data_IF_389255773601
#
_entry.id   IF_389255773601
#
_cell.length_a   1.000
_cell.length_b   1.000
_cell.length_c   1.000
_cell.angle_alpha   90.00
_cell.angle_beta   90.00
_cell.angle_gamma   90.00
#
_symmetry.space_group_name_H-M   'P 1'
#
loop_
_entity.id
_entity.type
_entity.pdbx_description
1 polymer ?
#
# COMPACT_ATOMS: atom_id res chain seq x y z
N UNK A 1 -6.75 -7.40 1.45
CA UNK A 1 -5.34 -8.12 1.84
C UNK A 1 -4.28 -7.26 1.57
N UNK A 2 -3.23 -7.70 2.16
CA UNK A 2 -1.63 -6.71 2.17
C UNK A 2 -1.27 -6.83 0.94
N UNK A 3 -0.76 -5.75 0.03
CA UNK A 3 -0.14 -5.88 -1.18
C UNK A 3 1.29 -5.71 -0.75
N UNK A 4 2.00 -6.29 -0.93
CA UNK A 4 3.56 -6.23 -1.16
C UNK A 4 4.22 -6.32 -2.22
N UNK A 5 4.90 -5.11 -3.08
CA UNK A 5 5.77 -5.05 -4.39
C UNK A 5 7.07 -5.50 -4.01
N UNK A 6 7.73 -6.35 -4.78
CA UNK A 6 9.23 -7.21 -4.65
C UNK A 6 9.52 -6.10 -5.55
N UNK A 7 11.21 -5.72 -5.50
CA UNK A 7 11.70 -5.03 -6.52
C UNK A 7 12.79 -5.87 -6.37
N UNK A 8 13.71 -6.70 -7.10
CA UNK A 8 14.25 -7.44 -7.18
C UNK A 8 14.90 -8.08 -8.47
N UNK A 9 16.15 -7.99 -8.98
CA UNK A 9 16.56 -8.62 -10.45
C UNK A 9 16.89 -9.80 -10.66
N UNK A 10 17.96 -10.35 -8.86
CA UNK A 10 17.66 -11.73 -9.15
C UNK A 10 15.88 -12.85 -9.02
N UNK A 11 15.68 -13.52 -10.08
CA UNK A 11 14.47 -13.74 -9.71
C UNK A 11 14.36 -14.71 -9.51
N UNK A 12 15.70 -15.85 -8.60
CA UNK A 12 15.56 -16.68 -7.83
C UNK A 12 14.93 -16.36 -6.07
N UNK A 13 15.76 -15.25 -5.40
CA UNK A 13 15.53 -14.70 -5.07
C UNK A 13 13.91 -14.03 -5.07
N UNK A 14 13.53 -12.76 -5.25
CA UNK A 14 12.32 -12.44 -5.84
C UNK A 14 11.45 -13.40 -5.78
N UNK A 15 11.59 -15.27 -6.53
CA UNK A 15 10.61 -15.67 -6.47
C UNK A 15 10.29 -16.77 -5.16
N UNK A 16 11.50 -16.78 -4.47
CA UNK A 16 11.60 -16.82 -2.99
C UNK A 16 10.33 -15.90 -2.07
N UNK A 17 10.98 -14.88 -2.03
CA UNK A 17 10.39 -13.80 -1.69
C UNK A 17 8.46 -13.82 -1.55
N UNK A 18 8.54 -13.82 -2.65
CA UNK A 18 7.01 -14.13 -2.94
C UNK A 18 6.27 -15.17 -2.71
N UNK A 19 6.72 -16.15 -2.94
CA UNK A 19 6.63 -17.98 -2.51
C UNK A 19 6.35 -17.65 -0.56
N UNK A 20 7.47 -16.80 -0.16
CA UNK A 20 7.06 -16.86 0.92
C UNK A 20 5.74 -15.86 1.53
N UNK A 21 5.68 -15.08 1.47
CA UNK A 21 4.92 -13.42 1.53
C UNK A 21 3.25 -14.08 1.08
N UNK A 22 3.16 -15.43 0.12
CA UNK A 22 1.79 -15.93 -0.18
C UNK A 22 1.66 -16.35 1.26
N UNK A 23 2.62 -17.97 1.36
CA UNK A 23 2.47 -18.42 2.29
C UNK A 23 1.88 -18.10 4.05
N UNK A 24 2.56 -16.56 3.99
CA UNK A 24 2.09 -16.05 5.12
C UNK A 24 0.53 -14.84 4.63
N UNK A 25 0.21 -15.05 3.81
CA UNK A 25 -1.27 -14.70 4.00
C UNK A 25 -1.22 -13.23 2.72
N UNK A 26 -0.02 -13.05 2.53
CA UNK A 26 0.18 -11.33 1.66
C UNK A 26 0.21 -11.47 0.06
N UNK A 27 0.08 -11.11 -0.76
CA UNK A 27 -0.36 -10.71 -2.07
C UNK A 27 0.90 -9.84 -2.17
N UNK A 28 1.67 -10.50 -3.55
CA UNK A 28 2.70 -10.01 -4.01
C UNK A 28 2.64 -10.03 -5.09
N UNK A 29 3.40 -8.64 -6.05
CA UNK A 29 3.97 -8.25 -7.06
C UNK A 29 5.12 -8.29 -7.34
N UNK A 30 5.80 -8.20 -8.71
CA UNK A 30 7.25 -8.57 -8.63
C UNK A 30 7.81 -7.67 -9.91
N UNK A 31 8.70 -6.96 -9.84
CA UNK A 31 8.96 -6.03 -10.62
C UNK A 31 11.08 -6.52 -10.73
N UNK A 32 11.42 -6.46 -11.75
CA UNK A 32 13.08 -7.06 -12.03
C UNK A 32 13.72 -5.66 -12.53
N UNK A 33 13.70 -5.13 -12.37
CA UNK A 33 13.94 -3.84 -12.76
C UNK A 33 13.53 -2.41 -12.05
N UNK A 34 14.26 -1.00 -11.66
CA UNK A 34 13.58 -0.07 -11.66
C UNK A 34 12.83 0.49 -12.29
N UNK A 35 12.86 0.50 -13.37
CA UNK A 35 11.60 1.08 -14.42
C UNK A 35 10.93 0.36 -14.38
N UNK A 36 10.38 -1.07 -14.68
CA UNK A 36 9.38 -1.79 -14.15
C UNK A 36 8.67 -1.38 -13.12
N UNK A 37 9.69 -1.54 -11.94
CA UNK A 37 8.63 -1.03 -10.72
C UNK A 37 8.31 0.41 -11.02
N UNK A 38 8.68 1.12 -11.32
CA UNK A 38 8.36 2.45 -11.21
C UNK A 38 6.92 2.48 -12.30
N UNK A 39 6.90 1.70 -13.46
CA UNK A 39 6.00 1.69 -14.30
C UNK A 39 4.44 0.65 -13.50
N UNK A 40 4.97 -0.15 -12.77
CA UNK A 40 3.90 -0.35 -11.70
C UNK A 40 3.46 0.17 -10.53
N UNK A 41 4.07 1.30 -9.66
CA UNK A 41 3.99 2.16 -8.88
C UNK A 41 2.85 3.23 -9.77
N UNK A 42 2.76 3.82 -10.93
CA UNK A 42 1.80 4.61 -11.30
C UNK A 42 0.70 3.62 -11.21
N UNK A 43 0.51 2.49 -11.44
CA UNK A 43 -0.66 1.84 -11.62
C UNK A 43 -1.19 1.12 -10.47
N UNK A 44 -0.54 0.98 -9.41
CA UNK A 44 -0.79 0.34 -8.44
C UNK A 44 0.13 0.86 -6.61
N UNK A 45 -0.90 1.20 -5.65
CA UNK A 45 -0.02 1.55 -4.53
C UNK A 45 0.38 0.41 -3.55
N UNK A 46 1.37 -0.21 -3.36
CA UNK A 46 1.53 -0.96 -2.30
C UNK A 46 1.13 -0.86 -1.05
N UNK A 47 0.85 -1.61 -0.31
CA UNK A 47 0.73 -1.81 1.32
C UNK A 47 2.23 -1.48 1.84
N UNK A 48 3.48 -2.15 1.10
CA UNK A 48 4.77 -1.86 1.71
C UNK A 48 5.83 -2.23 0.08
N UNK A 49 6.82 -2.19 0.47
CA UNK A 49 7.81 -2.17 -1.12
C UNK A 49 9.10 -2.80 -0.39
N UNK A 50 9.36 -4.40 -0.54
CA UNK A 50 10.93 -4.65 -0.68
C UNK A 50 11.79 -4.48 -1.69
N UNK A 51 12.72 -3.45 -1.28
CA UNK A 51 13.16 -3.06 -2.44
C UNK A 51 15.36 -2.96 -2.70
N UNK A 52 15.49 -3.78 -3.61
CA UNK A 52 16.79 -4.07 -3.84
C UNK A 52 17.44 -2.95 -4.09
N UNK A 53 18.66 -2.27 -3.35
CA UNK A 53 19.53 -1.33 -3.50
C UNK A 53 19.82 -1.37 -5.16
N UNK A 54 20.26 -2.56 -5.52
CA UNK A 54 20.96 -2.37 -6.90
C UNK A 54 20.40 -3.06 -7.91
N UNK A 55 19.99 -2.38 -8.54
CA UNK A 55 18.65 -2.71 -9.87
C UNK A 55 19.43 -2.18 -11.11
N UNK A 56 19.01 -2.69 -12.27
CA UNK A 56 19.37 -2.07 -13.32
C UNK A 56 18.39 -1.31 -13.88
N UNK A 57 18.46 0.04 -14.49
CA UNK A 57 17.31 0.90 -14.95
C UNK A 57 17.53 1.98 -14.27
N UNK A 58 16.66 1.95 -13.15
CA UNK A 58 16.88 3.07 -11.93
C UNK A 58 17.12 2.62 -10.51
N UNK A 59 17.96 2.93 -9.81
CA UNK A 59 18.43 2.21 -8.41
C UNK A 59 17.61 2.14 -7.79
N UNK A 60 17.86 1.86 -6.10
CA UNK A 60 17.11 1.88 -5.30
C UNK A 60 17.08 2.86 -4.78
N UNK A 61 17.72 4.49 -4.46
CA UNK A 61 17.48 5.41 -3.46
C UNK A 61 16.29 6.38 -4.91
N UNK A 62 16.45 6.12 -6.23
CA UNK A 62 15.89 6.73 -7.19
C UNK A 62 14.48 6.56 -7.08
N UNK A 63 14.30 5.26 -6.91
CA UNK A 63 12.94 4.63 -6.91
C UNK A 63 12.36 4.96 -4.93
N UNK A 64 13.16 5.15 -4.02
CA UNK A 64 12.58 5.67 -3.12
C UNK A 64 12.37 7.03 -2.54
N UNK A 65 13.13 7.82 -3.42
CA UNK A 65 12.53 9.11 -3.77
C UNK A 65 11.35 9.40 -4.29
N UNK A 66 11.08 8.31 -5.49
CA UNK A 66 9.90 8.64 -6.56
C UNK A 66 8.77 8.50 -5.15
N UNK A 67 8.64 7.16 -4.27
CA UNK A 67 7.43 6.91 -3.50
C UNK A 67 7.24 7.38 -2.09
N UNK A 68 8.33 8.48 -1.47
CA UNK A 68 8.43 8.93 -0.47
C UNK A 68 7.07 9.84 -0.13
N UNK A 69 6.78 10.80 -1.34
CA UNK A 69 5.99 11.51 -1.16
C UNK A 69 3.76 10.40 -0.90
N UNK A 70 4.50 9.60 -1.35
CA UNK A 70 3.51 8.62 -1.55
C UNK A 70 3.03 7.97 -0.44
N UNK A 71 4.09 8.00 0.97
CA UNK A 71 3.98 7.55 2.22
C UNK A 71 3.79 6.35 2.12
N UNK A 72 4.48 5.55 1.22
CA UNK A 72 4.57 3.90 1.20
C UNK A 72 5.97 3.16 2.16
N UNK A 73 5.65 1.66 2.80
CA UNK A 73 6.71 2.03 4.02
C UNK A 73 7.79 1.24 2.86
N UNK A 74 8.92 1.46 2.74
CA UNK A 74 10.20 0.76 1.99
C UNK A 74 10.95 0.00 3.12
N UNK A 75 11.48 -1.23 2.76
CA UNK A 75 12.50 -2.29 3.28
C UNK A 75 13.38 -2.34 2.16
N UNK A 76 14.33 -2.20 2.82
CA UNK A 76 15.84 -2.01 1.56
C UNK A 76 16.26 -3.93 1.88
N UNK A 77 16.27 -3.98 0.76
CA UNK A 77 16.97 -5.74 0.55
C UNK A 77 18.84 -5.16 0.00
N UNK A 78 20.24 -5.41 1.07
CA UNK A 78 21.22 -4.77 0.67
C UNK A 78 22.10 -5.72 0.74
N UNK A 79 23.54 -5.94 -0.01
CA UNK A 79 24.15 -6.95 0.21
C UNK A 79 25.24 -6.53 1.38
N UNK A 80 26.06 -7.35 2.35
CA UNK A 80 26.48 -7.22 3.36
C UNK A 80 27.99 -6.24 3.02
N UNK A 81 28.12 -4.79 3.11
CA UNK A 81 29.47 -4.17 3.11
C UNK A 81 29.49 -2.26 3.09
N UNK A 82 27.87 -2.03 2.93
CA UNK A 82 28.10 -0.81 2.77
C UNK A 82 27.59 -0.35 4.01
N UNK A 83 28.25 0.32 4.87
CA UNK A 83 27.13 0.84 6.10
C UNK A 83 27.11 2.75 6.05
N UNK A 84 27.92 3.03 4.71
CA UNK A 84 27.41 3.89 4.30
C UNK A 84 25.70 4.34 3.72
N UNK A 85 25.47 2.99 2.76
CA UNK A 85 24.22 3.20 1.98
C UNK A 85 23.27 2.65 3.30
N UNK A 86 23.38 1.75 4.56
CA UNK A 86 22.51 1.66 5.21
C UNK A 86 22.41 3.10 6.34
N UNK A 87 23.26 3.65 6.45
CA UNK A 87 22.89 5.12 6.97
C UNK A 87 22.48 6.27 6.70
N UNK A 88 22.43 6.29 5.01
CA UNK A 88 21.75 6.75 4.15
C UNK A 88 20.79 6.64 3.96
N UNK A 89 19.68 5.07 3.37
CA UNK A 89 18.81 4.77 3.50
C UNK A 89 18.18 5.03 4.40
N UNK A 90 18.47 4.91 6.13
CA UNK A 90 17.90 5.64 6.95
C UNK A 90 17.33 7.20 7.05
N UNK A 91 18.33 7.96 6.53
CA UNK A 91 18.59 9.02 6.40
C UNK A 91 17.64 9.44 5.25
N UNK A 92 17.45 8.92 4.00
CA UNK A 92 16.88 9.24 2.85
C UNK A 92 15.08 8.66 3.27
N UNK A 93 14.47 8.52 4.28
CA UNK A 93 13.15 7.63 4.77
C UNK A 93 12.96 6.19 4.43
N UNK A 94 13.85 5.08 4.38
CA UNK A 94 13.74 3.94 4.32
C UNK A 94 13.17 3.10 5.85
N UNK A 95 12.44 2.38 6.06
CA UNK A 95 11.80 1.83 7.40
C UNK A 95 12.42 0.66 8.08
N UNK A 96 13.24 0.22 7.18
CA UNK A 96 14.13 -0.80 7.59
C UNK A 96 14.92 -1.18 6.26
N UNK A 97 15.99 -2.10 6.66
CA UNK A 97 16.99 -3.47 5.99
C UNK A 97 17.37 -4.17 6.26
N UNK A 98 17.26 -5.54 5.29
CA UNK A 98 17.73 -6.58 5.29
C UNK A 98 19.00 -6.60 4.74
N UNK A 99 19.91 -7.51 5.31
CA UNK A 99 21.44 -8.03 4.49
C UNK A 99 21.14 -9.12 4.11
N UNK A 100 21.32 -9.53 2.59
CA UNK A 100 21.48 -9.94 2.08
C UNK A 100 23.00 -11.34 2.30
N UNK A 101 23.03 -12.53 2.34
CA UNK A 101 21.90 -13.52 2.82
C UNK A 101 20.80 -13.49 3.72
N UNK A 102 19.76 -13.53 3.83
CA UNK A 102 18.96 -13.18 5.13
C UNK A 102 18.59 -14.34 5.30
N UNK A 103 17.53 -14.67 6.25
CA UNK A 103 16.30 -15.66 7.01
C UNK A 103 15.16 -15.26 6.48
N UNK A 104 14.10 -16.27 5.67
CA UNK A 104 13.28 -15.89 5.42
C UNK A 104 11.98 -15.60 7.02
N UNK A 105 12.36 -15.94 8.27
CA UNK A 105 12.12 -15.45 9.13
C UNK A 105 12.27 -14.28 9.69
N UNK A 106 13.28 -13.45 9.75
CA UNK A 106 13.72 -12.47 10.00
C UNK A 106 12.74 -11.31 8.44
N UNK A 107 13.00 -11.72 7.56
CA UNK A 107 11.84 -10.82 6.75
C UNK A 107 10.84 -10.23 6.92
N UNK A 108 10.22 -11.65 7.09
CA UNK A 108 8.17 -11.66 7.33
C UNK A 108 8.36 -11.25 8.72
N UNK A 109 9.35 -11.15 10.02
CA UNK A 109 9.18 -10.53 10.91
C UNK A 109 9.18 -9.35 10.67
N UNK A 110 10.06 -8.37 10.06
CA UNK A 110 10.48 -7.19 9.86
C UNK A 110 9.39 -6.70 8.88
N UNK A 111 8.78 -6.67 7.98
CA UNK A 111 7.51 -6.44 7.45
C UNK A 111 6.72 -6.56 8.77
N UNK A 112 6.09 -7.54 8.92
CA UNK A 112 5.04 -7.26 10.29
C UNK A 112 5.51 -6.05 11.30
N UNK A 113 6.44 -5.79 11.62
CA UNK A 113 6.50 -4.94 12.42
C UNK A 113 6.45 -3.91 12.06
N UNK A 114 6.70 -3.10 10.48
CA UNK A 114 6.46 -2.29 9.63
C UNK A 114 5.35 -1.43 9.18
N UNK A 115 4.85 -2.85 8.84
CA UNK A 115 3.02 -3.28 8.52
C UNK A 115 2.03 -2.67 9.56
N UNK A 116 2.14 -3.10 11.12
CA UNK A 116 2.02 -2.53 12.26
C UNK A 116 2.13 -1.24 12.42
N UNK A 117 3.18 -0.78 12.34
CA UNK A 117 3.82 0.58 12.42
C UNK A 117 3.11 1.88 11.03
N UNK A 118 2.62 1.47 10.35
CA UNK A 118 2.09 1.86 9.14
C UNK A 118 0.27 1.79 9.66
N UNK A 119 -0.17 1.05 10.32
CA UNK A 119 -1.47 0.73 10.67
C UNK A 119 -2.41 -0.63 9.40
N UNK A 120 -1.57 -1.43 8.45
CA UNK A 120 -1.62 -1.73 7.65
C UNK A 120 -2.23 -3.16 8.07
N UNK A 121 -1.97 -3.51 9.35
CA UNK A 121 -2.23 -4.84 9.75
C UNK A 121 -3.51 -4.93 11.01
N UNK A 122 -3.50 -3.49 10.87
CA UNK A 122 -5.04 -3.33 12.42
C UNK A 122 -6.09 -4.26 12.11
N UNK A 123 -6.41 -4.64 12.69
CA UNK A 123 -7.70 -5.66 12.79
C UNK A 123 -8.74 -4.41 12.96
N UNK A 124 -8.71 -4.19 14.05
CA UNK A 124 -10.09 -2.70 14.23
C UNK A 124 -9.05 -1.27 14.17
N UNK A 125 -9.48 -0.30 12.99
CA UNK A 125 -9.21 0.54 12.38
C UNK A 125 -10.35 2.03 12.79
N UNK A 126 -10.24 2.70 13.86
CA UNK A 126 -11.20 4.15 14.26
C UNK A 126 -10.07 5.05 13.48
N UNK A 127 -11.28 5.64 12.55
CA UNK A 127 -11.42 6.81 11.51
C UNK A 127 -12.61 7.90 11.35
N UNK A 128 -12.44 8.18 11.76
CA UNK A 128 -13.35 9.64 11.64
C UNK A 128 -14.61 9.47 12.62
N UNK A 129 -14.58 8.98 13.27
CA UNK A 129 -16.27 7.70 14.04
C UNK A 129 -16.28 6.75 13.91
N UNK A 130 -16.49 6.32 12.75
CA UNK A 130 -16.21 4.89 12.53
C UNK A 130 -15.04 3.82 13.42
N UNK A 131 -15.81 2.21 13.33
CA UNK A 131 -14.81 1.02 13.41
C UNK A 131 -15.24 0.86 12.51
N UNK A 132 -13.88 0.09 11.97
CA UNK A 132 -13.76 -0.71 10.99
C UNK A 132 -12.95 -2.11 11.53
N UNK A 133 -13.98 -3.76 11.65
CA UNK A 133 -13.55 -4.57 11.60
C UNK A 133 -12.72 -5.30 10.36
N UNK A 134 -11.44 -5.55 10.83
CA UNK A 134 -11.18 -5.88 9.21
C UNK A 134 -11.28 -7.47 9.08
N UNK A 135 -11.48 -8.36 10.26
CA UNK A 135 -11.57 -9.36 10.02
C UNK A 135 -13.07 -9.62 9.86
N UNK A 136 -13.55 -8.99 10.65
CA UNK A 136 -15.05 -9.58 10.23
C UNK A 136 -16.13 -8.38 8.68
N UNK A 137 -15.44 -8.08 8.59
CA UNK A 137 -15.25 -7.23 7.81
C UNK A 137 -16.64 -6.25 8.16
N UNK A 138 -16.89 -5.75 8.74
CA UNK A 138 -18.06 -4.83 9.78
C UNK A 138 -17.77 -3.62 10.00
N UNK A 139 -18.00 -2.80 9.84
CA UNK A 139 -18.26 -1.26 10.21
C UNK A 139 -19.06 -0.66 10.96
N UNK A 140 -18.88 -0.02 11.90
CA UNK A 140 -19.86 0.20 12.79
C UNK A 140 -19.43 2.10 13.10
N UNK A 141 -20.42 2.71 13.22
CA UNK A 141 -20.67 4.21 13.38
C UNK A 141 -21.62 4.46 15.04
N UNK A 142 -20.64 4.86 16.41
CA UNK A 142 -21.32 4.73 17.14
C UNK A 142 -22.18 3.37 17.68
N UNK A 143 -21.63 2.37 17.60
CA UNK A 143 -21.86 1.04 18.35
C UNK A 143 -22.62 0.66 17.27
N UNK A 144 -23.27 1.14 16.22
CA UNK A 144 -24.63 0.73 15.31
C UNK A 144 -23.83 0.18 14.11
N UNK A 145 -23.81 -0.82 13.59
CA UNK A 145 -23.76 -1.52 12.04
C UNK A 145 -24.05 -0.20 11.06
N UNK A 146 -23.31 -0.07 9.89
CA UNK A 146 -23.78 0.20 8.41
C UNK A 146 -23.57 -0.69 7.45
N UNK A 147 -24.43 -0.97 7.15
CA UNK A 147 -24.37 -2.05 5.89
C UNK A 147 -23.88 -1.52 4.55
N UNK A 148 -22.80 -1.83 4.35
CA UNK A 148 -22.17 -1.88 3.28
C UNK A 148 -21.87 -3.28 2.73
N UNK A 149 -22.48 -2.93 1.09
CA UNK A 149 -21.66 -4.09 -0.20
C UNK A 149 -20.50 -4.58 -0.22
N UNK A 150 -20.10 -5.39 -1.05
CA UNK A 150 -18.47 -5.59 -0.98
C UNK A 150 -17.54 -4.76 -1.41
N UNK A 151 -18.25 -3.90 -2.46
CA UNK A 151 -17.39 -2.77 -3.29
C UNK A 151 -17.67 -1.40 -2.65
N UNK A 152 -18.00 -1.61 -1.97
CA UNK A 152 -18.71 0.07 -0.76
C UNK A 152 -17.41 -0.28 0.25
N UNK A 153 -17.41 -1.52 1.03
CA UNK A 153 -16.42 -1.80 1.99
C UNK A 153 -15.13 -1.92 1.73
N UNK A 154 -14.82 -2.45 0.29
CA UNK A 154 -13.32 -2.31 -0.10
C UNK A 154 -13.11 -1.04 -0.37
N UNK A 155 -13.55 -0.26 -1.19
CA UNK A 155 -13.70 1.13 -1.28
C UNK A 155 -13.48 2.45 0.21
N UNK A 156 -13.98 2.10 1.15
CA UNK A 156 -14.28 2.59 2.47
C UNK A 156 -12.75 2.04 3.31
N UNK A 157 -12.57 0.75 3.16
CA UNK A 157 -11.23 0.34 3.80
C UNK A 157 -10.01 0.77 2.85
N UNK A 158 -9.67 1.15 1.90
CA UNK A 158 -9.29 1.68 0.89
C UNK A 158 -8.67 3.04 1.32
N UNK A 159 -9.44 4.16 1.15
CA UNK A 159 -9.57 5.13 1.95
C UNK A 159 -8.78 5.34 3.12
N UNK A 160 -9.78 4.46 4.00
CA UNK A 160 -9.42 4.70 5.61
C UNK A 160 -7.86 4.21 6.46
N UNK A 161 -7.03 3.02 5.24
CA UNK A 161 -6.13 3.39 4.80
C UNK A 161 -5.05 3.61 4.38
N UNK A 162 -5.56 5.02 3.69
CA UNK A 162 -5.00 5.59 3.14
C UNK A 162 -5.10 7.40 3.02
N UNK A 163 -5.06 7.58 4.43
CA UNK A 163 -5.64 9.14 4.94
C UNK A 163 -4.96 9.66 4.37
N UNK A 164 -5.03 11.34 4.12
CA UNK A 164 -4.20 12.22 3.42
C UNK A 164 -3.89 12.47 1.74
N UNK A 165 -3.82 10.88 1.30
CA UNK A 165 -3.20 10.50 0.02
C UNK A 165 -4.67 10.65 -0.80
N UNK A 166 -3.63 11.22 -2.14
CA UNK A 166 -4.94 11.54 -3.28
C UNK A 166 -4.87 9.89 -4.25
N UNK A 167 -6.02 9.52 -4.32
CA UNK A 167 -6.01 8.18 -4.66
C UNK A 167 -6.82 8.23 -5.95
N UNK A 168 -6.22 8.19 -7.29
CA UNK A 168 -6.63 8.40 -8.36
C UNK A 168 -7.31 7.18 -8.99
N UNK A 169 -8.91 7.59 -9.86
CA UNK A 169 -9.43 6.55 -10.02
C UNK A 169 -9.23 5.19 -10.69
N UNK A 170 -8.49 5.28 -11.42
CA UNK A 170 -7.57 4.25 -12.06
C UNK A 170 -6.87 3.60 -10.56
N UNK A 171 -6.17 3.55 -10.08
CA UNK A 171 -5.71 3.01 -8.72
C UNK A 171 -7.08 2.20 -7.63
N UNK A 172 -8.30 3.20 -7.77
CA UNK A 172 -9.45 2.72 -6.61
C UNK A 172 -10.31 2.03 -7.39
N UNK A 173 -9.99 1.82 -9.07
CA UNK A 173 -10.76 0.77 -9.68
C UNK A 173 -10.17 -0.46 -9.47
N UNK A 174 -8.92 -0.29 -10.23
CA UNK A 174 -7.81 -1.17 -10.10
C UNK A 174 -8.45 -2.24 -9.04
N UNK A 175 -7.85 -1.63 -7.81
CA UNK A 175 -7.94 -2.20 -5.97
C UNK A 175 -9.25 -2.85 -6.16
N UNK A 176 -10.44 -1.98 -6.10
CA UNK A 176 -11.35 -2.67 -5.80
C UNK A 176 -12.04 -3.31 -6.78
N UNK A 177 -11.90 -3.60 -7.97
CA UNK A 177 -12.69 -4.18 -8.93
C UNK A 177 -11.87 -5.23 -9.51
N UNK A 178 -10.46 -4.72 -10.13
CA UNK A 178 -10.22 -5.84 -10.47
C UNK A 178 -9.45 -5.18 -11.88
N UNK A 179 -8.55 -5.49 -12.64
CA UNK A 179 -8.76 -5.15 -14.03
C UNK A 179 -7.85 -3.60 -14.84
N UNK A 180 -8.34 -3.68 -16.02
CA UNK A 180 -8.21 -2.02 -16.47
C UNK A 180 -9.73 -1.36 -16.21
N UNK A 181 -9.28 -0.34 -15.92
CA UNK A 181 -10.16 0.78 -15.84
C UNK A 181 -10.24 1.77 -17.14
N UNK A 182 -11.73 1.65 -17.57
CA UNK A 182 -12.17 2.17 -18.69
C UNK A 182 -12.34 3.97 -18.55
N UNK A 183 -11.76 4.52 -18.96
CA UNK A 183 -11.58 5.93 -18.97
C UNK A 183 -13.10 6.50 -19.43
N UNK A 184 -13.41 7.38 -18.21
CA UNK A 184 -14.98 8.18 -18.87
C UNK A 184 -15.90 6.87 -17.56
N UNK A 185 -15.13 5.58 -17.17
CA UNK A 185 -16.35 5.48 -16.53
C UNK A 185 -16.51 5.84 -14.83
N UNK A 186 -17.97 5.68 -14.82
CA UNK A 186 -18.68 6.56 -13.40
C UNK A 186 -18.42 5.27 -12.85
N UNK A 187 -18.23 4.36 -12.31
CA UNK A 187 -18.23 3.15 -11.51
C UNK A 187 -17.82 3.80 -10.21
N UNK A 188 -16.01 4.21 -10.32
CA UNK A 188 -16.11 4.56 -9.04
C UNK A 188 -16.59 6.15 -8.36
N UNK A 189 -16.95 6.77 -9.22
CA UNK A 189 -17.41 8.18 -8.36
C UNK A 189 -18.97 8.00 -7.91
N UNK A 190 -19.62 7.16 -8.82
CA UNK A 190 -21.04 6.42 -7.81
C UNK A 190 -20.21 5.89 -6.31
N UNK A 191 -19.53 4.83 -6.37
CA UNK A 191 -19.32 4.31 -4.94
C UNK A 191 -18.59 5.15 -3.96
N UNK A 192 -17.84 6.00 -4.38
CA UNK A 192 -17.47 7.48 -3.59
C UNK A 192 -18.61 7.94 -3.05
N UNK A 193 -19.46 8.00 -3.93
CA UNK A 193 -20.74 8.92 -3.23
C UNK A 193 -21.54 8.40 -2.71
N UNK A 194 -21.76 6.69 -2.38
CA UNK A 194 -22.30 5.64 -1.49
C UNK A 194 -21.58 6.01 -0.37
N UNK A 195 -20.38 5.40 -0.43
CA UNK A 195 -19.76 5.61 0.56
C UNK A 195 -20.04 6.42 1.85
N UNK A 196 -19.69 8.02 0.85
CA UNK A 196 -19.63 9.29 1.59
C UNK A 196 -21.12 9.33 2.50
N UNK A 197 -22.33 8.99 1.63
CA UNK A 197 -23.47 9.42 2.30
C UNK A 197 -23.72 8.00 3.56
N UNK A 198 -23.23 7.24 3.29
CA UNK A 198 -23.67 5.69 4.46
C UNK A 198 -23.02 6.12 5.57
N UNK A 199 -21.50 6.59 5.85
CA UNK A 199 -20.25 7.06 6.21
C UNK A 199 -20.85 8.00 7.02
N UNK A 200 -21.36 9.16 6.43
CA UNK A 200 -21.30 10.30 7.01
C UNK A 200 -20.10 11.00 6.62
N UNK A 201 -18.87 10.95 5.29
CA UNK A 201 -18.03 11.19 4.89
C UNK A 201 -18.25 12.41 3.80
N UNK A 202 -19.26 13.37 3.56
CA UNK A 202 -18.97 13.93 2.81
C UNK A 202 -18.04 15.28 2.66
N UNK A 203 -18.01 15.40 4.07
CA UNK A 203 -16.81 16.72 4.88
C UNK A 203 -15.49 16.29 4.61
N UNK A 204 -15.35 15.05 4.46
CA UNK A 204 -13.96 14.50 4.74
C UNK A 204 -13.39 13.73 3.65
N UNK A 205 -14.34 12.83 2.95
CA UNK A 205 -13.46 12.32 1.32
C UNK A 205 -14.22 12.88 0.59
N UNK A 206 -12.96 14.14 0.11
CA UNK A 206 -13.09 15.23 -0.76
C UNK A 206 -12.17 14.53 -2.69
N UNK A 207 -13.10 15.14 -3.51
CA UNK A 207 -12.62 15.43 -4.82
C UNK A 207 -11.22 16.28 -5.33
N UNK A 208 -10.49 15.77 -5.57
CA UNK A 208 -9.21 16.43 -6.09
C UNK A 208 -9.69 16.68 -7.85
N UNK A 209 -10.11 17.04 -7.99
CA UNK A 209 -10.52 17.93 -9.75
C UNK A 209 -9.86 17.07 -10.50
N UNK A 210 -9.74 16.48 -11.69
CA UNK A 210 -9.29 15.61 -12.49
C UNK A 210 -8.04 14.73 -12.23
N UNK A 211 -8.23 14.01 -11.03
CA UNK A 211 -7.01 13.27 -10.09
C UNK A 211 -7.78 11.78 -9.45
N UNK A 212 -8.86 12.45 -8.46
CA UNK A 212 -9.60 11.16 -8.10
C UNK A 212 -9.86 11.83 -6.23
N UNK A 213 -10.10 11.05 -5.19
CA UNK A 213 -10.34 11.71 -4.13
C UNK A 213 -9.24 11.35 -2.94
N UNK A 214 -9.43 12.20 -1.97
CA UNK A 214 -8.92 11.83 -0.82
C UNK A 214 -8.99 12.02 0.62
N UNK A 215 -9.26 11.44 1.51
CA UNK A 215 -9.81 11.23 3.04
C UNK A 215 -8.83 12.47 3.92
N UNK A 216 -9.69 13.57 4.24
CA UNK A 216 -8.67 14.18 5.18
C UNK A 216 -9.09 13.66 6.25
N UNK A 217 -8.41 14.02 7.05
CA UNK A 217 -8.25 13.59 8.44
C UNK A 217 -7.67 14.76 9.32
N UNK A 218 -8.89 15.16 10.30
CA UNK A 218 -8.65 16.49 11.10
C UNK A 218 -7.10 16.27 12.09
N UNK A 219 -6.62 17.04 12.19
CA UNK A 219 -5.05 17.14 12.76
C UNK A 219 -5.97 17.65 14.01
#
# INVERSE_FOLDING_TARGET
MVNIMVVEDEKPISNLIALSLKKAGYHSECAYDGLEAIDMLEKNYPDLILLDIMLPGADGFEILEYVKPLEIPVIFLTVKGDLNDRVNGLRYGAEDYIVKPFEIMELLARIEVVLRRYHKLDRIINILGLEIDTDAMCVKKEGKEINLTKKEYDTLLLFARNPGNVLFREIIYEHVWGGDYIAGSRTVDLHVQRVRKKVGWEDFLITVPKMGYRLEVPR
#
